data_IF_027009574568
#
_entry.id   IF_027009574568
#
_cell.length_a   1.000
_cell.length_b   1.000
_cell.length_c   1.000
_cell.angle_alpha   90.00
_cell.angle_beta   90.00
_cell.angle_gamma   90.00
#
_symmetry.space_group_name_H-M   'P 1'
#
loop_
_entity.id
_entity.type
_entity.pdbx_description
1 polymer ?
#
# COMPACT_ATOMS: atom_id res chain seq x y z
N UNK A 1 -22.96 36.78 -75.11
CA UNK A 1 -23.55 37.17 -73.75
C UNK A 1 -23.86 35.72 -72.86
N UNK A 2 -22.69 35.75 -72.08
CA UNK A 2 -22.61 34.66 -70.81
C UNK A 2 -22.26 35.54 -69.59
N UNK A 3 -23.70 35.05 -69.13
CA UNK A 3 -24.18 35.63 -67.53
C UNK A 3 -23.84 34.47 -66.35
N UNK A 4 -22.71 34.52 -65.70
CA UNK A 4 -22.02 34.40 -64.34
C UNK A 4 -22.88 34.51 -63.73
N UNK A 5 -23.40 32.93 -63.00
CA UNK A 5 -23.71 32.60 -61.49
C UNK A 5 -22.84 32.46 -60.49
N UNK A 6 -23.08 33.38 -59.39
CA UNK A 6 -22.08 33.26 -58.44
C UNK A 6 -22.66 32.22 -57.14
N UNK A 7 -22.34 31.43 -56.49
CA UNK A 7 -22.72 30.56 -55.36
C UNK A 7 -22.07 30.99 -54.46
N UNK A 8 -22.86 31.72 -53.61
CA UNK A 8 -22.40 31.81 -52.27
C UNK A 8 -22.10 30.34 -51.32
N UNK A 9 -20.54 30.28 -50.84
CA UNK A 9 -20.27 28.64 -50.15
C UNK A 9 -21.11 29.41 -48.53
N UNK A 10 -21.48 28.59 -47.96
CA UNK A 10 -22.23 28.81 -46.50
C UNK A 10 -21.26 28.05 -45.82
N UNK A 11 -20.29 28.46 -44.96
CA UNK A 11 -19.30 27.90 -44.00
C UNK A 11 -20.47 27.45 -42.96
N UNK A 12 -20.66 26.08 -42.79
CA UNK A 12 -21.23 25.31 -41.61
C UNK A 12 -19.91 25.64 -40.55
N UNK A 13 -20.46 26.42 -39.48
CA UNK A 13 -19.95 26.54 -38.01
C UNK A 13 -20.31 25.15 -37.12
N UNK A 14 -19.07 24.31 -37.00
CA UNK A 14 -19.76 23.45 -36.69
C UNK A 14 -19.35 23.66 -35.14
N UNK A 15 -20.60 23.25 -34.40
CA UNK A 15 -20.44 23.33 -33.07
C UNK A 15 -20.09 21.81 -32.70
N UNK A 16 -18.56 22.26 -31.86
CA UNK A 16 -18.17 21.42 -31.33
C UNK A 16 -18.60 21.09 -29.61
N UNK A 17 -19.71 20.55 -29.84
CA UNK A 17 -20.37 20.20 -28.42
C UNK A 17 -19.22 19.44 -27.19
N UNK A 18 -18.49 20.16 -26.27
CA UNK A 18 -17.76 18.92 -25.56
C UNK A 18 -18.67 18.47 -24.57
N UNK A 19 -18.58 16.92 -24.91
CA UNK A 19 -18.81 16.13 -23.52
C UNK A 19 -18.39 16.48 -22.70
N UNK A 20 -19.80 16.18 -21.51
CA UNK A 20 -18.51 16.42 -19.87
C UNK A 20 -18.27 14.92 -19.78
N UNK A 21 -16.93 15.13 -19.24
CA UNK A 21 -16.04 13.38 -19.30
C UNK A 21 -16.72 13.13 -18.04
N UNK A 22 -17.71 12.08 -18.32
CA UNK A 22 -18.35 11.62 -16.67
C UNK A 22 -17.41 11.13 -16.46
N UNK A 23 -16.85 11.46 -15.10
CA UNK A 23 -16.26 10.66 -14.36
C UNK A 23 -17.07 9.58 -13.09
N UNK A 24 -17.34 8.94 -13.98
CA UNK A 24 -17.96 7.31 -13.59
C UNK A 24 -17.61 6.60 -12.43
N UNK A 25 -18.03 6.91 -11.22
CA UNK A 25 -17.61 6.63 -10.21
C UNK A 25 -17.73 4.62 -10.53
N UNK A 26 -16.90 3.95 -10.46
CA UNK A 26 -16.80 2.68 -11.02
C UNK A 26 -16.62 2.21 -9.56
N UNK A 27 -18.10 1.58 -9.22
CA UNK A 27 -17.83 0.82 -7.63
C UNK A 27 -17.74 -0.79 -8.22
N UNK A 28 -16.96 -1.55 -7.49
CA UNK A 28 -16.81 -2.60 -7.80
C UNK A 28 -17.59 -3.52 -6.65
N UNK A 29 -18.36 -4.57 -7.41
CA UNK A 29 -18.80 -5.44 -6.26
C UNK A 29 -17.95 -6.40 -6.34
N UNK A 30 -17.44 -7.35 -5.28
CA UNK A 30 -16.61 -8.42 -5.22
C UNK A 30 -17.95 -8.94 -3.98
N UNK A 31 -17.63 -10.46 -4.62
CA UNK A 31 -18.68 -11.57 -3.99
C UNK A 31 -17.42 -12.75 -3.12
N UNK A 32 -17.51 -13.00 -2.44
CA UNK A 32 -16.31 -13.61 -1.80
C UNK A 32 -17.32 -14.54 -1.15
N UNK A 33 -16.62 -15.43 -1.16
CA UNK A 33 -17.37 -17.43 -0.32
C UNK A 33 -17.49 -17.30 1.49
N UNK A 34 -16.91 -15.65 1.90
CA UNK A 34 -17.26 -15.11 3.15
C UNK A 34 -16.92 -14.15 3.60
N UNK A 35 -16.97 -13.76 4.97
CA UNK A 35 -16.57 -12.20 4.90
C UNK A 35 -15.49 -12.13 5.94
N UNK A 36 -14.87 -10.76 5.41
CA UNK A 36 -13.63 -10.77 5.87
C UNK A 36 -13.68 -10.45 7.47
N UNK A 37 -12.81 -11.00 8.41
CA UNK A 37 -12.67 -10.88 9.94
C UNK A 37 -11.73 -9.60 10.49
N UNK A 38 -11.67 -8.58 9.34
CA UNK A 38 -10.91 -7.61 9.31
C UNK A 38 -9.43 -7.29 8.07
N UNK A 39 -9.15 -5.90 7.83
CA UNK A 39 -8.76 -5.51 7.41
C UNK A 39 -7.25 -5.26 7.73
N UNK A 40 -6.68 -5.72 9.03
CA UNK A 40 -5.59 -5.41 8.73
C UNK A 40 -4.53 -6.98 8.72
N UNK A 41 -3.79 -6.71 6.77
CA UNK A 41 -3.64 -8.03 6.67
C UNK A 41 -2.48 -8.65 7.10
N UNK A 42 -1.52 -8.17 8.12
CA UNK A 42 -1.18 -8.72 8.99
C UNK A 42 -1.48 -9.69 10.48
N UNK A 43 -2.73 -9.40 10.47
CA UNK A 43 -3.29 -10.46 11.75
C UNK A 43 -3.72 -11.66 10.77
N UNK A 44 -4.33 -11.58 9.51
CA UNK A 44 -5.15 -12.78 9.22
C UNK A 44 -4.14 -13.82 8.42
N UNK A 45 -5.00 -14.39 7.92
CA UNK A 45 -4.07 -16.02 7.05
C UNK A 45 -4.99 -16.42 5.97
N UNK A 46 -6.02 -15.72 5.86
CA UNK A 46 -7.32 -16.36 4.84
C UNK A 46 -7.38 -15.59 3.46
N UNK A 47 -7.58 -16.26 2.24
CA UNK A 47 -7.41 -15.75 1.23
C UNK A 47 -8.71 -14.35 1.34
N UNK A 48 -9.92 -15.21 1.79
CA UNK A 48 -11.05 -13.85 1.84
C UNK A 48 -10.34 -12.04 2.93
N UNK A 49 -9.73 -12.44 3.52
CA UNK A 49 -9.03 -11.20 4.39
C UNK A 49 -8.30 -10.50 3.36
N UNK A 50 -7.50 -11.69 2.32
CA UNK A 50 -6.39 -10.32 1.95
C UNK A 50 -6.91 -9.79 0.52
N UNK A 51 -7.85 -10.35 0.24
CA UNK A 51 -9.06 -9.88 -0.80
C UNK A 51 -9.39 -8.84 -1.04
N UNK A 52 -10.21 -8.84 0.24
CA UNK A 52 -10.56 -7.43 1.23
C UNK A 52 -9.89 -6.38 1.40
N UNK A 53 -8.56 -6.63 1.81
CA UNK A 53 -7.59 -5.61 2.18
C UNK A 53 -6.45 -5.90 1.41
N UNK A 54 -5.46 -6.18 1.84
CA UNK A 54 -4.02 -6.46 1.19
C UNK A 54 -4.09 -6.36 -0.26
N UNK A 55 -5.13 -6.66 -1.43
CA UNK A 55 -5.35 -6.79 -2.48
C UNK A 55 -6.05 -5.32 -3.08
N UNK A 56 -6.65 -5.06 -2.52
CA UNK A 56 -7.38 -3.54 -2.74
C UNK A 56 -7.15 -2.53 -2.20
N UNK A 57 -7.28 -2.51 -0.79
CA UNK A 57 -6.55 -0.67 0.11
C UNK A 57 -5.05 -0.75 0.19
N UNK A 58 -4.21 -1.63 0.12
CA UNK A 58 -2.61 -1.43 0.47
C UNK A 58 -1.95 -2.16 -0.51
N UNK A 59 -0.70 -1.20 -0.44
CA UNK A 59 0.58 -1.91 -1.52
C UNK A 59 1.92 -1.88 -0.07
N UNK A 60 3.11 -3.21 -0.96
CA UNK A 60 3.70 -3.64 -0.13
C UNK A 60 5.01 -2.47 -1.09
N UNK A 61 6.17 -3.36 -0.20
CA UNK A 61 7.54 -2.36 -0.59
C UNK A 61 7.58 -3.12 -1.90
N UNK A 62 7.50 -4.66 -2.39
CA UNK A 62 7.60 -5.36 -3.68
C UNK A 62 6.47 -6.52 -3.92
N UNK A 63 5.97 -6.57 -4.67
CA UNK A 63 4.83 -7.28 -5.27
C UNK A 63 4.79 -7.72 -6.03
N UNK A 64 4.16 -9.28 -5.94
CA UNK A 64 4.37 -10.59 -7.26
C UNK A 64 3.40 -9.96 -8.11
N UNK A 65 4.29 -9.98 -9.59
CA UNK A 65 3.93 -9.82 -10.69
C UNK A 65 2.38 -10.84 -10.86
N UNK A 66 1.50 -9.84 -11.36
CA UNK A 66 0.02 -10.57 -12.05
C UNK A 66 0.17 -11.88 -12.45
N UNK A 67 -0.52 -12.93 -11.98
CA UNK A 67 -0.34 -14.31 -12.63
C UNK A 67 1.12 -14.74 -12.65
N UNK A 68 1.81 -14.45 -12.34
CA UNK A 68 3.28 -14.82 -11.79
C UNK A 68 3.81 -15.04 -10.55
N UNK A 69 5.18 -15.32 -10.42
CA UNK A 69 5.94 -15.10 -9.19
C UNK A 69 6.94 -14.69 -8.75
N UNK A 70 7.32 -13.64 -10.09
CA UNK A 70 8.34 -13.29 -9.85
C UNK A 70 8.16 -11.73 -9.57
N UNK A 71 9.30 -11.24 -8.36
CA UNK A 71 8.55 -10.31 -7.82
C UNK A 71 9.21 -9.00 -8.69
N UNK A 72 8.23 -8.03 -8.42
CA UNK A 72 8.95 -6.83 -8.29
C UNK A 72 8.31 -5.56 -8.06
N UNK A 73 8.65 -4.56 -8.42
CA UNK A 73 8.59 -3.00 -7.62
C UNK A 73 7.52 -2.60 -7.51
N UNK A 74 6.89 -2.37 -5.73
CA UNK A 74 6.10 -1.69 -5.51
C UNK A 74 6.04 -0.32 -5.06
N UNK A 75 5.78 -0.13 -3.27
CA UNK A 75 5.98 0.85 -2.89
C UNK A 75 7.82 1.30 -2.79
N UNK A 76 8.36 0.65 -2.57
CA UNK A 76 9.87 0.48 -3.14
C UNK A 76 10.17 0.98 -5.05
N UNK A 77 10.69 1.61 -5.29
CA UNK A 77 11.16 1.59 -6.94
C UNK A 77 12.18 0.56 -7.04
N UNK A 78 13.24 0.28 -6.13
CA UNK A 78 14.41 -0.61 -6.13
C UNK A 78 14.56 -1.24 -4.56
N UNK A 79 15.32 -2.23 -4.61
CA UNK A 79 16.24 -2.09 -3.80
C UNK A 79 17.77 -2.78 -4.13
N UNK A 80 18.75 -3.06 -3.39
CA UNK A 80 19.69 -3.10 -3.15
C UNK A 80 20.23 -4.11 -2.03
N UNK A 81 20.84 -5.55 -2.58
CA UNK A 81 21.13 -6.53 -1.46
C UNK A 81 22.89 -6.20 -1.14
N UNK A 82 23.14 -6.33 0.05
CA UNK A 82 24.41 -6.20 0.63
C UNK A 82 25.19 -7.54 -0.54
N UNK A 83 26.78 -7.69 -0.13
CA UNK A 83 27.15 -9.08 -1.08
C UNK A 83 27.52 -10.17 0.25
N UNK A 84 27.14 -9.73 0.92
CA UNK A 84 26.76 -10.60 2.32
C UNK A 84 25.43 -11.40 2.19
N UNK A 85 24.82 -11.04 1.90
CA UNK A 85 23.22 -10.92 1.66
C UNK A 85 22.31 -10.83 2.89
N UNK A 86 22.96 -10.00 3.91
CA UNK A 86 22.25 -9.85 4.96
C UNK A 86 21.72 -8.16 5.35
N UNK A 87 22.17 -7.58 4.11
CA UNK A 87 21.26 -6.21 3.84
C UNK A 87 20.66 -6.00 3.18
N UNK A 88 19.57 -5.54 3.14
CA UNK A 88 17.58 -5.03 2.36
C UNK A 88 17.89 -3.74 2.21
N UNK A 89 18.48 -2.74 0.95
CA UNK A 89 17.98 -1.36 1.39
C UNK A 89 17.08 -1.11 0.20
N UNK A 90 15.81 -0.67 0.61
CA UNK A 90 14.61 0.11 -0.01
C UNK A 90 14.64 1.56 -0.23
N UNK A 91 14.95 1.82 -1.73
CA UNK A 91 14.62 3.20 -2.26
C UNK A 91 12.90 3.36 -2.29
N UNK A 92 12.01 4.17 -1.48
CA UNK A 92 11.33 4.32 -1.66
C UNK A 92 10.72 5.19 -2.79
N UNK A 93 9.15 5.12 -3.51
CA UNK A 93 8.42 5.82 -4.25
C UNK A 93 8.13 6.65 -3.54
N UNK A 94 8.02 8.26 -3.88
CA UNK A 94 8.11 9.37 -3.90
C UNK A 94 6.59 9.73 -4.42
N UNK A 95 6.04 10.82 -3.42
CA UNK A 95 4.19 11.37 -3.78
C UNK A 95 3.25 10.45 -3.77
N UNK A 96 3.24 9.61 -3.07
CA UNK A 96 2.36 8.53 -3.29
C UNK A 96 1.17 9.15 -2.02
N UNK A 97 0.15 8.78 -2.06
CA UNK A 97 -0.71 9.34 -1.34
C UNK A 97 -1.62 8.35 -0.62
N UNK A 98 -1.42 8.30 0.48
CA UNK A 98 -2.67 7.67 1.71
C UNK A 98 -3.97 8.03 1.19
N UNK A 99 -4.83 6.88 1.48
CA UNK A 99 -6.28 7.35 1.39
C UNK A 99 -6.74 8.72 2.04
N UNK A 100 -7.96 9.81 1.45
CA UNK A 100 -8.12 10.45 2.49
C UNK A 100 -9.61 10.01 2.44
N UNK A 101 -10.55 9.90 3.77
CA UNK A 101 -11.39 9.68 4.13
C UNK A 101 -12.89 10.22 5.28
N UNK A 102 -13.26 10.57 5.42
CA UNK A 102 -13.66 11.36 6.56
C UNK A 102 -13.31 10.95 7.68
N UNK A 103 -12.90 9.54 8.22
CA UNK A 103 -12.11 9.56 9.61
C UNK A 103 -10.83 9.72 9.83
N UNK A 104 -9.64 9.99 8.31
CA UNK A 104 -8.70 10.29 8.00
C UNK A 104 -8.34 11.04 7.18
N UNK A 105 -7.73 12.58 7.08
CA UNK A 105 -7.07 13.17 6.38
C UNK A 105 -5.74 13.22 6.72
N UNK A 106 -4.33 12.35 5.16
CA UNK A 106 -3.17 12.69 5.89
C UNK A 106 -2.44 14.25 5.11
N UNK A 107 -1.77 14.12 6.28
CA UNK A 107 -1.07 15.57 6.23
C UNK A 107 0.05 15.61 5.13
N UNK A 108 0.73 14.66 4.75
CA UNK A 108 1.91 14.15 4.35
C UNK A 108 1.95 12.91 3.49
N UNK A 109 2.32 12.94 2.30
CA UNK A 109 2.86 11.44 1.76
C UNK A 109 3.35 10.27 2.04
N UNK A 110 3.51 9.12 1.89
CA UNK A 110 3.91 8.34 1.98
C UNK A 110 5.55 8.45 2.48
N UNK A 111 6.02 8.29 3.26
CA UNK A 111 7.21 7.48 3.44
C UNK A 111 8.19 6.61 4.83
N UNK A 112 9.56 7.15 4.88
CA UNK A 112 9.96 5.65 5.41
C UNK A 112 9.65 5.30 7.00
N UNK A 113 8.91 6.44 7.84
CA UNK A 113 7.92 6.47 8.78
C UNK A 113 7.03 5.08 8.94
N UNK A 114 6.90 5.15 7.85
CA UNK A 114 5.06 4.22 7.31
C UNK A 114 5.93 2.73 7.07
N UNK A 115 7.30 2.70 6.83
CA UNK A 115 7.46 1.41 6.84
C UNK A 115 8.05 1.21 8.27
N UNK A 116 8.68 1.67 8.99
CA UNK A 116 9.19 2.26 10.71
C UNK A 116 7.91 1.14 11.12
N UNK A 117 6.83 1.94 10.95
CA UNK A 117 5.98 1.77 11.44
C UNK A 117 5.11 0.51 11.52
N UNK A 118 5.15 0.17 10.39
CA UNK A 118 4.42 -1.40 9.82
C UNK A 118 4.88 -2.48 10.87
N UNK A 119 6.70 -2.44 10.28
CA UNK A 119 7.36 -3.41 10.50
C UNK A 119 7.38 -3.53 12.06
N UNK A 120 7.93 -2.36 12.49
CA UNK A 120 7.88 -1.84 14.13
C UNK A 120 7.16 -2.55 15.24
N UNK A 121 5.64 -2.88 14.64
CA UNK A 121 4.65 -2.73 15.24
C UNK A 121 4.38 -4.67 15.05
N UNK A 122 5.19 -5.11 14.42
CA UNK A 122 5.46 -6.72 14.35
C UNK A 122 6.60 -7.64 14.99
N UNK A 123 7.62 -6.28 15.15
CA UNK A 123 8.91 -6.68 15.67
C UNK A 123 9.07 -5.91 17.19
N UNK A 124 8.67 -5.60 17.89
CA UNK A 124 8.91 -4.89 18.95
C UNK A 124 7.19 -4.80 19.73
N UNK A 125 7.01 -5.74 20.80
CA UNK A 125 5.85 -5.99 21.42
C UNK A 125 5.90 -4.77 22.39
N UNK A 126 6.96 -3.97 22.85
CA UNK A 126 7.04 -2.72 23.33
C UNK A 126 6.71 -1.80 22.99
N UNK A 127 6.37 -1.29 21.52
CA UNK A 127 5.78 -0.35 20.54
C UNK A 127 4.40 -0.02 21.44
N UNK A 128 4.26 1.63 21.25
CA UNK A 128 3.13 2.04 22.22
C UNK A 128 2.09 1.33 21.77
N UNK A 129 2.09 1.70 20.32
CA UNK A 129 0.95 1.04 19.60
C UNK A 129 0.65 -0.28 20.02
N UNK A 130 1.54 -1.13 19.75
CA UNK A 130 1.58 -2.66 19.97
C UNK A 130 1.16 -2.82 21.46
N UNK A 131 1.11 -2.00 22.45
CA UNK A 131 0.72 -2.23 23.82
C UNK A 131 -0.77 -1.91 23.89
N UNK A 132 -0.97 -0.84 23.34
CA UNK A 132 -2.41 -0.63 22.68
C UNK A 132 -3.69 -1.48 22.45
N UNK A 133 -3.02 -1.88 21.37
CA UNK A 133 -3.27 -3.05 20.40
C UNK A 133 -2.88 -4.07 20.45
N UNK A 134 -2.82 -5.02 21.35
CA UNK A 134 -1.71 -6.16 21.50
C UNK A 134 -2.54 -7.33 20.36
N UNK A 135 -1.83 -7.60 19.59
CA UNK A 135 -2.60 -8.65 18.25
C UNK A 135 -1.29 -9.30 18.51
N UNK A 136 -1.67 -10.74 17.20
CA UNK A 136 -0.40 -12.23 16.52
C UNK A 136 -0.57 -11.33 15.47
N UNK A 137 1.03 -11.71 14.68
CA UNK A 137 1.05 -11.50 13.38
C UNK A 137 1.26 -12.82 12.50
N UNK A 138 0.58 -13.95 12.42
CA UNK A 138 0.85 -15.03 12.44
C UNK A 138 1.76 -15.62 11.27
N UNK A 139 1.83 -15.03 9.84
CA UNK A 139 2.59 -15.44 8.85
C UNK A 139 4.35 -15.05 9.08
N UNK A 140 4.05 -13.54 9.66
CA UNK A 140 5.38 -13.12 9.94
C UNK A 140 5.97 -13.50 11.39
N UNK A 141 5.75 -14.30 12.05
CA UNK A 141 6.46 -14.74 12.99
C UNK A 141 6.36 -16.06 12.34
N UNK A 142 5.44 -16.91 12.08
CA UNK A 142 5.58 -18.82 11.35
C UNK A 142 7.04 -18.90 10.35
N UNK A 143 6.77 -17.46 9.27
CA UNK A 143 8.20 -17.35 8.41
C UNK A 143 9.83 -17.13 9.45
N UNK A 144 9.91 -16.71 10.52
CA UNK A 144 10.64 -16.60 11.50
C UNK A 144 10.98 -15.15 10.80
N UNK A 145 10.53 -14.32 10.40
CA UNK A 145 10.66 -13.23 10.08
C UNK A 145 11.20 -11.90 11.39
N UNK A 146 10.58 -12.36 12.26
CA UNK A 146 10.39 -11.52 13.82
C UNK A 146 11.95 -12.21 14.46
N UNK A 147 12.43 -13.48 13.94
CA UNK A 147 13.82 -13.58 14.77
C UNK A 147 15.00 -12.90 13.66
N UNK A 148 14.64 -13.10 12.13
CA UNK A 148 15.73 -13.21 11.42
C UNK A 148 15.60 -11.63 10.75
N UNK A 149 14.56 -10.27 11.31
CA UNK A 149 14.95 -9.26 11.15
C UNK A 149 15.92 -8.45 12.70
N UNK A 150 17.23 -9.01 12.20
CA UNK A 150 17.65 -7.77 13.85
C UNK A 150 17.69 -6.31 13.71
N UNK A 151 17.59 -6.03 12.57
CA UNK A 151 17.69 -3.93 12.72
C UNK A 151 16.39 -3.50 11.42
N UNK A 152 15.97 -2.42 11.72
CA UNK A 152 15.59 -1.54 10.62
C UNK A 152 15.37 -0.15 10.45
N UNK A 153 15.79 0.56 9.95
CA UNK A 153 16.62 2.09 9.76
C UNK A 153 16.41 2.61 8.89
N UNK A 154 15.63 3.89 9.31
CA UNK A 154 15.73 4.65 8.00
C UNK A 154 16.51 5.37 7.62
N UNK A 155 16.85 5.51 6.64
CA UNK A 155 18.37 6.30 6.37
C UNK A 155 18.28 7.57 5.78
N UNK A 156 17.20 7.67 5.16
CA UNK A 156 16.26 9.10 5.03
C UNK A 156 14.63 8.57 4.76
N UNK A 157 14.41 10.16 4.37
CA UNK A 157 12.80 9.92 4.17
C UNK A 157 12.40 9.11 3.54
N UNK A 158 12.84 8.95 2.21
CA UNK A 158 12.37 7.62 1.47
C UNK A 158 13.52 6.65 1.12
N UNK A 159 14.32 6.29 2.07
CA UNK A 159 15.70 4.83 2.21
C UNK A 159 15.29 4.59 3.48
N UNK A 160 14.94 3.36 3.48
CA UNK A 160 15.10 2.12 4.95
C UNK A 160 15.94 0.29 4.72
N UNK A 161 16.18 0.43 5.91
CA UNK A 161 17.27 -0.72 5.18
C UNK A 161 16.56 -1.77 6.48
N UNK A 162 16.88 -2.76 5.76
CA UNK A 162 16.77 -4.31 6.92
C UNK A 162 17.97 -5.08 7.00
N UNK A 163 18.27 -5.38 8.16
CA UNK A 163 19.74 -5.56 8.92
C UNK A 163 18.84 -7.46 9.19
N UNK A 164 19.33 -8.41 8.39
CA UNK A 164 19.08 -9.61 8.63
C UNK A 164 19.86 -10.57 9.60
N UNK A 165 19.67 -11.16 10.68
CA UNK A 165 20.53 -12.34 11.31
C UNK A 165 21.52 -13.03 10.46
N UNK A 166 20.62 -14.12 9.36
CA UNK A 166 21.03 -15.35 8.38
C UNK A 166 20.49 -14.40 6.92
N UNK A 167 21.32 -14.91 6.10
CA UNK A 167 20.91 -14.97 5.08
C UNK A 167 19.14 -15.60 4.53
N UNK A 168 18.60 -14.82 3.65
CA UNK A 168 16.95 -15.33 3.60
C UNK A 168 17.10 -15.42 2.03
N UNK A 169 17.00 -16.49 0.97
CA UNK A 169 17.28 -16.50 -0.25
C UNK A 169 15.26 -15.75 -0.31
N UNK A 170 14.55 -16.21 0.70
CA UNK A 170 13.42 -15.37 0.65
C UNK A 170 12.72 -14.36 1.11
N UNK A 171 14.01 -13.48 1.41
CA UNK A 171 13.09 -12.25 1.88
C UNK A 171 12.46 -11.42 1.00
N UNK A 172 12.76 -11.29 0.20
CA UNK A 172 12.64 -10.41 -1.22
C UNK A 172 10.57 -11.04 -1.46
N UNK A 173 10.70 -12.08 -1.55
CA UNK A 173 9.22 -12.59 -1.71
C UNK A 173 8.42 -12.79 -0.82
N UNK A 174 8.71 -12.70 1.16
CA UNK A 174 8.02 -12.16 1.78
C UNK A 174 8.05 -10.65 1.82
N UNK A 175 8.60 -10.24 1.51
CA UNK A 175 8.07 -8.54 1.55
C UNK A 175 7.43 -8.11 0.74
N UNK A 176 6.76 -9.05 -0.32
CA UNK A 176 5.62 -8.91 -1.55
C UNK A 176 4.15 -9.89 -1.41
N UNK A 177 4.24 -10.72 0.08
CA UNK A 177 3.16 -11.09 0.46
C UNK A 177 2.27 -10.09 1.32
N UNK A 178 0.92 -10.78 1.79
CA UNK A 178 0.01 -10.20 2.03
C UNK A 178 0.05 -9.36 3.38
N UNK A 179 1.07 -9.90 4.82
CA UNK A 179 0.99 -9.50 5.73
C UNK A 179 1.98 -7.92 5.29
N UNK A 180 2.94 -7.94 4.89
CA UNK A 180 3.78 -7.16 4.46
C UNK A 180 3.05 -5.98 3.77
N UNK A 181 2.02 -5.54 3.99
CA UNK A 181 1.12 -4.72 3.59
C UNK A 181 1.61 -3.39 4.67
N UNK A 182 1.27 -2.03 4.23
CA UNK A 182 2.43 -0.86 4.38
C UNK A 182 1.11 -0.18 5.43
N UNK A 183 1.41 0.02 6.61
CA UNK A 183 0.21 0.77 7.06
C UNK A 183 0.30 2.31 7.42
N UNK A 184 -0.40 3.07 7.35
CA UNK A 184 -0.01 4.98 7.71
C UNK A 184 0.34 4.87 9.22
N UNK A 185 1.76 5.57 9.68
CA UNK A 185 2.13 5.76 10.92
C UNK A 185 1.42 7.45 11.02
N UNK A 186 0.90 8.05 10.21
CA UNK A 186 0.49 9.42 10.62
C UNK A 186 -1.47 8.83 11.66
N UNK A 187 -1.84 7.99 10.41
CA UNK A 187 -3.29 7.47 10.73
C UNK A 187 -2.99 6.43 12.09
N UNK A 188 -2.02 5.82 12.51
CA UNK A 188 -1.76 5.08 13.88
C UNK A 188 -1.73 5.70 14.67
N UNK A 189 -0.68 6.95 14.66
CA UNK A 189 -0.63 8.11 15.64
C UNK A 189 -2.05 8.89 16.28
N UNK A 190 -2.87 9.06 15.33
CA UNK A 190 -4.04 9.51 15.20
C UNK A 190 -4.88 8.52 16.32
N UNK A 191 -5.18 7.69 15.65
CA UNK A 191 -5.97 6.34 16.50
C UNK A 191 -5.50 6.32 17.55
N UNK A 192 -3.99 5.88 17.95
CA UNK A 192 -3.65 6.02 19.43
C UNK A 192 -4.25 7.32 20.60
N UNK A 193 -3.60 8.52 19.88
CA UNK A 193 -4.36 9.37 20.19
C UNK A 193 -5.72 9.37 20.80
N UNK A 194 -6.55 9.21 19.89
CA UNK A 194 -8.37 9.02 20.23
C UNK A 194 -8.49 7.93 21.24
N UNK A 195 -7.20 6.96 21.75
CA UNK A 195 -7.76 5.81 21.82
C UNK A 195 -8.31 5.04 21.30
N UNK A 196 -8.29 4.67 20.27
CA UNK A 196 -9.11 3.83 19.54
C UNK A 196 -7.99 2.72 18.52
N UNK A 197 -6.56 2.01 18.79
CA UNK A 197 -5.95 1.55 18.02
C UNK A 197 -6.79 0.57 17.49
N UNK A 198 -7.72 -0.10 17.64
CA UNK A 198 -8.28 -1.33 17.28
C UNK A 198 -8.63 -1.01 15.96
N UNK A 199 -9.09 0.44 15.56
CA UNK A 199 -10.06 0.94 14.53
C UNK A 199 -9.24 0.48 12.82
N UNK A 200 -7.61 0.85 13.24
CA UNK A 200 -6.47 0.30 12.26
C UNK A 200 -7.33 -1.17 11.69
N UNK A 201 -8.09 -1.90 12.14
CA UNK A 201 -8.21 -2.97 11.54
C UNK A 201 -10.17 -3.22 11.02
N UNK A 202 -10.50 -1.78 11.41
CA UNK A 202 -12.21 -1.91 11.21
C UNK A 202 -12.19 -0.81 9.85
N UNK A 203 -11.48 0.00 10.02
CA UNK A 203 -11.25 1.53 9.01
C UNK A 203 -9.73 1.61 8.41
N UNK A 204 -9.43 0.95 7.48
CA UNK A 204 -8.27 1.17 6.97
C UNK A 204 -7.80 2.23 5.71
N UNK A 205 -6.58 2.33 6.24
CA UNK A 205 -6.38 3.24 5.68
C UNK A 205 -4.88 2.85 4.92
N UNK A 206 -4.85 3.26 2.84
CA UNK A 206 -3.95 2.19 2.53
C UNK A 206 -3.69 3.41 1.44
N UNK A 207 -2.51 2.67 0.68
CA UNK A 207 -2.21 3.42 -0.69
C UNK A 207 -2.86 2.79 -2.02
N UNK A 208 -4.01 1.70 -2.03
CA UNK A 208 -4.08 0.93 -3.08
C UNK A 208 -5.68 1.59 -3.99
N UNK A 209 -5.37 0.94 -4.97
CA UNK A 209 -6.93 1.15 -5.03
C UNK A 209 -8.08 1.92 -5.10
N UNK A 210 -8.48 0.95 -3.80
CA UNK A 210 -9.82 0.91 -3.08
C UNK A 210 -9.55 1.33 -1.79
N UNK A 211 -10.74 2.40 -1.57
CA UNK A 211 -10.85 2.98 -0.02
C UNK A 211 -12.03 2.04 0.39
#
# INVERSE_FOLDING_TARGET
MLKHAVLPYLLGAGLLAGAPLAHAASNLVFCSEGSPAGFDPGQYTTSTDFDASAETVFNRLSQFERGGTAVIPGLATRWDISDDGLSYTFHLREGVQFHSTDYFKPIRPFNADDVLFTFNRMLDRNLPFRKAYPTEFPYFTDMGMDKNIVKLEKLDEHTVRFTLASVDAAFIQNMAMSFASIQSAEYAEQLLKQGKPADINQKPIGTGPFV
#
